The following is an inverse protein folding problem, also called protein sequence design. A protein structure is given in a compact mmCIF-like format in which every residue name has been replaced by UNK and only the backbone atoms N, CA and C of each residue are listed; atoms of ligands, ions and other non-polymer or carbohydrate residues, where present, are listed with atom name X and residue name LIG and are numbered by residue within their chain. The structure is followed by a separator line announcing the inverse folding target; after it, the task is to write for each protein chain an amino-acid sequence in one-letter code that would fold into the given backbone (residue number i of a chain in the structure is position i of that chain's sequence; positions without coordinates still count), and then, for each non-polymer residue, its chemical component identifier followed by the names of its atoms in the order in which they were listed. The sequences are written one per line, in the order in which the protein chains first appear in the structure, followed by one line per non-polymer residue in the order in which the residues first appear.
data_IF_301546695541
#
_entry.id   IF_301546695541
#
_cell.length_a   1.000
_cell.length_b   1.000
_cell.length_c   1.000
_cell.angle_alpha   90.00
_cell.angle_beta   90.00
_cell.angle_gamma   90.00
#
_symmetry.space_group_name_H-M   'P 1'
#
loop_
_entity.id
_entity.type
_entity.pdbx_description
1 polymer ?
#
# COMPACT_ATOMS: atom_id res chain seq x y z
N UNK A 1 -20.53 -3.39 1.91
CA UNK A 1 -21.89 -2.63 2.18
C UNK A 1 -21.32 -1.41 3.47
N UNK A 2 -20.29 -1.77 4.28
CA UNK A 2 -20.35 -0.76 5.57
C UNK A 2 -19.32 0.53 4.71
N UNK A 3 -18.17 0.21 4.01
CA UNK A 3 -17.68 0.91 3.93
C UNK A 3 -18.43 2.16 3.21
N UNK A 4 -19.07 2.19 1.82
CA UNK A 4 -19.70 2.87 1.36
C UNK A 4 -20.42 3.91 2.12
N UNK A 5 -21.08 3.11 3.39
CA UNK A 5 -21.78 3.91 4.14
C UNK A 5 -20.97 5.30 4.88
N UNK A 6 -19.88 4.45 5.41
CA UNK A 6 -18.34 5.24 6.30
C UNK A 6 -17.94 6.24 5.10
N UNK A 7 -17.64 6.17 3.74
CA UNK A 7 -17.56 7.02 2.36
C UNK A 7 -18.13 8.10 2.49
N UNK A 8 -19.29 7.99 1.96
CA UNK A 8 -20.57 9.24 2.34
C UNK A 8 -20.50 9.64 3.55
N UNK A 9 -20.71 9.11 4.77
CA UNK A 9 -20.46 9.95 5.79
C UNK A 9 -19.86 11.00 5.86
N UNK A 10 -18.25 10.41 5.79
CA UNK A 10 -17.22 11.87 5.55
C UNK A 10 -17.72 12.74 4.38
N UNK A 11 -17.78 12.43 3.45
CA UNK A 11 -17.95 13.12 2.13
C UNK A 11 -19.40 14.24 2.84
N UNK A 12 -20.58 13.91 3.55
CA UNK A 12 -21.45 14.84 4.18
C UNK A 12 -20.62 15.69 4.96
N UNK A 13 -19.63 15.24 5.48
CA UNK A 13 -18.85 15.97 6.91
C UNK A 13 -17.47 16.77 6.21
N UNK A 14 -17.37 16.79 5.17
CA UNK A 14 -16.19 17.66 4.46
C UNK A 14 -15.07 16.82 4.63
N UNK A 15 -14.89 15.14 4.73
CA UNK A 15 -13.49 14.75 4.96
C UNK A 15 -13.44 13.88 3.68
N UNK A 16 -12.24 13.81 3.11
CA UNK A 16 -11.56 12.80 1.84
C UNK A 16 -11.55 11.68 2.57
N UNK A 17 -12.53 10.71 2.75
CA UNK A 17 -12.62 9.16 3.08
C UNK A 17 -11.04 8.68 2.03
N UNK A 18 -10.49 7.73 3.01
CA UNK A 18 -9.66 6.60 2.32
C UNK A 18 -10.58 5.51 2.51
N UNK A 19 -10.65 5.10 1.58
CA UNK A 19 -11.36 3.56 1.52
C UNK A 19 -10.46 1.90 1.75
N UNK A 20 -10.07 1.95 2.78
CA UNK A 20 -8.84 0.73 3.06
C UNK A 20 -8.85 -0.59 2.78
N UNK A 21 -9.10 -1.38 2.06
CA UNK A 21 -9.19 -2.75 1.52
C UNK A 21 -8.27 -3.53 1.50
N UNK A 22 -7.90 -4.09 2.62
CA UNK A 22 -6.93 -5.49 2.80
C UNK A 22 -7.63 -6.32 2.74
N UNK A 23 -6.93 -7.21 1.63
CA UNK A 23 -7.07 -8.83 1.60
C UNK A 23 -5.52 -9.10 2.15
N UNK A 24 -5.60 -9.79 3.50
CA UNK A 24 -4.50 -10.38 4.54
C UNK A 24 -3.90 -11.32 3.43
N UNK A 25 -2.53 -11.16 3.73
CA UNK A 25 -1.32 -12.47 2.99
C UNK A 25 -1.04 -13.54 3.53
N UNK A 26 -2.07 -13.99 4.51
CA UNK A 26 -1.79 -15.15 4.90
C UNK A 26 -1.98 -16.07 4.78
N UNK A 27 -1.23 -17.39 4.63
CA UNK A 27 -1.14 -18.59 4.08
C UNK A 27 -0.16 -18.44 2.61
N UNK A 28 -0.78 -19.78 2.06
CA UNK A 28 0.42 -20.51 0.90
C UNK A 28 -0.38 -20.08 -0.84
N UNK A 29 -0.69 -19.52 -0.67
CA UNK A 29 -1.96 -18.91 -1.97
C UNK A 29 -0.77 -18.11 -2.69
N UNK A 30 -0.82 -18.82 -4.21
CA UNK A 30 0.07 -17.76 -5.15
C UNK A 30 -0.90 -16.56 -5.25
N UNK A 31 0.32 -15.79 -6.41
CA UNK A 31 0.01 -14.40 -6.86
C UNK A 31 -1.13 -14.29 -7.45
N UNK A 32 -1.72 -15.26 -8.63
CA UNK A 32 -2.61 -15.31 -8.91
C UNK A 32 -4.01 -15.37 -8.31
N UNK A 33 -4.23 -16.28 -7.00
CA UNK A 33 -4.90 -15.85 -6.27
C UNK A 33 -5.44 -14.92 -5.39
N UNK A 34 -4.37 -13.97 -4.62
CA UNK A 34 -4.41 -12.95 -4.32
C UNK A 34 -5.12 -11.79 -5.78
N UNK A 35 -4.58 -11.53 -6.89
CA UNK A 35 -5.02 -11.01 -8.15
C UNK A 35 -6.73 -11.13 -7.95
N UNK A 36 -7.01 -12.63 -7.92
CA UNK A 36 -8.67 -12.75 -8.43
C UNK A 36 -9.32 -12.59 -7.39
N UNK A 37 -8.89 -11.87 -5.85
CA UNK A 37 -9.85 -11.96 -4.96
C UNK A 37 -9.42 -10.32 -4.86
N UNK A 38 -8.47 -9.68 -5.31
CA UNK A 38 -8.54 -8.54 -4.96
C UNK A 38 -9.41 -7.67 -6.04
N UNK A 39 -9.37 -8.53 -7.13
CA UNK A 39 -10.12 -7.90 -8.56
C UNK A 39 -11.57 -8.01 -7.92
N UNK A 40 -12.42 -8.96 -6.96
CA UNK A 40 -13.77 -9.63 -6.80
C UNK A 40 -13.82 -8.51 -5.85
N UNK A 41 -12.69 -8.14 -5.17
CA UNK A 41 -13.17 -7.29 -3.89
C UNK A 41 -13.31 -5.77 -4.55
N UNK A 42 -12.10 -5.36 -5.32
CA UNK A 42 -11.91 -4.44 -5.57
C UNK A 42 -13.67 -3.37 -6.52
N UNK A 43 -13.81 -5.06 -7.24
CA UNK A 43 -15.48 -4.61 -8.31
C UNK A 43 -16.61 -4.48 -7.13
N UNK A 44 -16.83 -5.29 -6.56
CA UNK A 44 -17.76 -5.06 -4.99
C UNK A 44 -17.84 -4.18 -4.65
N UNK A 45 -16.77 -3.60 -4.22
CA UNK A 45 -16.41 -2.31 -3.48
C UNK A 45 -17.08 -1.07 -4.34
N UNK A 46 -16.92 -0.99 -5.69
CA UNK A 46 -17.05 0.29 -6.74
C UNK A 46 -18.21 0.36 -6.83
N UNK A 47 -19.27 -0.75 -7.18
CA UNK A 47 -20.40 -1.10 -7.30
C UNK A 47 -21.13 -0.60 -6.09
N UNK A 48 -20.48 -1.18 -4.84
CA UNK A 48 -21.18 -0.45 -3.30
C UNK A 48 -21.43 1.02 -3.29
N UNK A 49 -19.63 1.89 -4.07
CA UNK A 49 -19.82 2.97 -3.96
C UNK A 49 -20.89 3.79 -4.71
N UNK A 50 -20.90 3.33 -5.65
CA UNK A 50 -21.64 3.63 -6.91
C UNK A 50 -23.16 4.01 -6.18
N UNK A 51 -23.53 2.92 -5.48
CA UNK A 51 -25.26 2.53 -5.51
C UNK A 51 -24.80 3.66 -4.47
N UNK A 52 -24.47 4.20 -3.58
CA UNK A 52 -24.33 4.63 -2.40
C UNK A 52 -24.00 6.43 -2.78
N UNK A 53 -23.76 6.62 -4.22
CA UNK A 53 -23.93 7.94 -4.52
C UNK A 53 -22.51 8.54 -4.17
N UNK A 54 -21.33 7.76 -3.86
CA UNK A 54 -20.44 8.53 -3.69
C UNK A 54 -19.20 9.45 -4.54
N UNK A 55 -18.91 10.46 -4.18
CA UNK A 55 -18.33 10.92 -5.43
C UNK A 55 -16.43 10.63 -5.30
N UNK A 56 -16.39 10.31 -6.28
CA UNK A 56 -15.22 9.03 -6.18
C UNK A 56 -13.64 10.10 -6.37
N UNK A 57 -14.14 11.66 -7.25
CA UNK A 57 -12.92 12.55 -7.07
C UNK A 57 -12.94 13.20 -5.80
N UNK A 58 -13.68 13.02 -4.79
CA UNK A 58 -13.13 13.14 -3.23
C UNK A 58 -12.79 11.96 -2.25
N UNK A 59 -12.58 10.87 -3.25
CA UNK A 59 -11.72 9.73 -2.10
C UNK A 59 -10.35 9.17 -2.99
N UNK A 60 -9.56 8.70 -1.73
CA UNK A 60 -8.31 7.99 -2.03
C UNK A 60 -8.81 6.18 -1.22
N UNK A 61 -8.02 5.72 -2.61
CA UNK A 61 -8.38 3.93 -2.36
C UNK A 61 -6.54 3.48 -1.43
N UNK A 62 -7.27 2.60 -0.26
CA UNK A 62 -5.77 2.31 0.57
C UNK A 62 -5.86 0.60 0.16
N UNK A 63 -5.68 -0.28 -1.12
CA UNK A 63 -5.52 -1.47 -1.10
C UNK A 63 -4.36 -1.60 -0.71
N UNK A 64 -3.72 -3.33 -0.43
CA UNK A 64 -3.27 -3.92 -0.62
C UNK A 64 -2.25 -3.85 -1.90
N UNK A 65 -1.06 -4.45 -2.08
CA UNK A 65 -0.32 -4.92 -3.09
C UNK A 65 -0.42 -6.10 -3.29
N UNK A 66 -0.59 -6.88 -4.56
CA UNK A 66 -1.12 -7.80 -4.91
C UNK A 66 0.07 -9.06 -5.00
N UNK A 67 0.63 -9.78 -4.27
CA UNK A 67 1.54 -10.36 -3.43
C UNK A 67 1.20 -12.14 -3.21
N UNK A 68 1.91 -13.42 -3.48
CA UNK A 68 1.93 -14.03 -2.92
C UNK A 68 1.37 -14.41 -1.30
N UNK A 69 0.67 -15.23 -0.58
CA UNK A 69 1.09 -15.44 0.20
C UNK A 69 2.11 -15.71 1.59
N UNK A 70 1.77 -14.97 2.31
CA UNK A 70 3.68 -15.07 3.84
C UNK A 70 3.82 -16.34 3.46
N UNK A 71 3.26 -17.65 3.07
CA UNK A 71 3.79 -19.05 3.42
C UNK A 71 4.14 -19.48 1.61
N UNK A 72 4.21 -19.00 0.81
CA UNK A 72 4.72 -18.97 -0.60
C UNK A 72 6.10 -18.27 -0.88
N UNK A 73 6.54 -18.74 -1.71
CA UNK A 73 7.82 -18.07 -2.45
C UNK A 73 7.46 -16.77 -2.54
N UNK A 74 8.50 -16.06 -2.61
CA UNK A 74 8.49 -14.45 -2.59
C UNK A 74 8.67 -14.78 -4.45
N UNK A 75 7.96 -13.31 -4.83
CA UNK A 75 8.13 -13.07 -6.17
C UNK A 75 9.25 -11.58 -6.62
N UNK A 76 9.66 -11.82 -7.98
CA UNK A 76 10.06 -10.47 -7.77
C UNK A 76 9.05 -8.89 -7.89
N UNK A 77 9.34 -8.07 -7.35
CA UNK A 77 9.10 -6.30 -7.50
C UNK A 77 8.24 -6.29 -8.74
N UNK A 78 8.51 -6.30 -9.97
CA UNK A 78 8.33 -6.31 -11.35
C UNK A 78 6.98 -7.62 -11.47
N UNK A 79 6.59 -7.95 -10.81
CA UNK A 79 5.66 -9.38 -11.02
C UNK A 79 4.70 -9.05 -10.20
N UNK A 80 4.84 -8.25 -8.92
CA UNK A 80 4.12 -7.31 -7.76
C UNK A 80 3.76 -6.33 -8.63
N UNK A 81 4.46 -5.51 -9.37
CA UNK A 81 3.87 -4.56 -9.95
C UNK A 81 2.68 -4.68 -11.38
N UNK A 82 2.92 -5.61 -11.77
CA UNK A 82 2.10 -6.01 -13.18
C UNK A 82 0.71 -6.41 -12.84
N UNK A 83 1.12 -7.62 -11.62
CA UNK A 83 0.04 -8.45 -10.85
C UNK A 83 -1.63 -7.14 -10.30
N UNK A 84 -0.40 -5.90 -9.59
CA UNK A 84 -1.55 -5.08 -8.85
C UNK A 84 -1.79 -3.66 -9.86
N UNK A 85 -1.14 -3.90 -11.01
CA UNK A 85 -1.55 -2.33 -11.52
C UNK A 85 -2.50 -3.21 -12.75
N UNK A 86 -2.53 -4.26 -12.95
CA UNK A 86 -3.71 -5.25 -13.77
C UNK A 86 -4.78 -5.21 -12.87
N UNK A 87 -4.78 -5.68 -11.80
CA UNK A 87 -5.74 -6.03 -10.63
C UNK A 87 -6.87 -4.45 -10.85
N UNK A 88 -6.07 -3.32 -10.60
CA UNK A 88 -6.42 -2.01 -10.46
C UNK A 88 -7.30 -1.69 -11.80
N UNK A 89 -6.60 -1.94 -12.67
CA UNK A 89 -6.90 -1.64 -14.05
C UNK A 89 -8.22 -1.90 -14.95
N UNK A 90 -8.60 -3.58 -14.30
CA UNK A 90 -9.47 -4.09 -13.81
C UNK A 90 -10.30 -3.77 -13.44
N UNK A 91 -10.40 -2.87 -12.43
CA UNK A 91 -11.46 -2.78 -10.98
C UNK A 91 -11.83 -1.06 -10.93
N UNK A 92 -10.79 -0.38 -11.33
CA UNK A 92 -10.83 1.15 -10.19
C UNK A 92 -11.07 2.11 -11.55
N UNK A 93 -11.80 3.12 -11.17
CA UNK A 93 -12.65 4.00 -12.33
C UNK A 93 -11.49 5.00 -11.99
N UNK A 94 -11.09 5.41 -13.34
CA UNK A 94 -10.06 6.23 -13.80
C UNK A 94 -10.72 8.36 -13.23
N UNK A 95 -11.50 8.19 -12.58
CA UNK A 95 -12.07 9.68 -11.77
C UNK A 95 -11.38 9.57 -10.31
N UNK A 96 -10.85 8.48 -9.97
CA UNK A 96 -9.88 8.21 -8.42
C UNK A 96 -9.37 9.09 -8.87
N UNK A 97 -8.67 10.09 -7.76
CA UNK A 97 -7.33 10.47 -7.92
C UNK A 97 -6.09 10.05 -7.65
N UNK A 98 -6.08 9.28 -6.13
CA UNK A 98 -4.83 8.67 -5.98
C UNK A 98 -5.45 6.96 -5.36
N UNK A 99 -4.01 6.37 -5.62
CA UNK A 99 -4.42 4.91 -5.01
C UNK A 99 -3.00 4.84 -3.70
N UNK A 100 -3.00 5.21 -2.43
CA UNK A 100 -1.81 5.02 -1.62
C UNK A 100 -2.26 3.59 -0.69
N UNK A 101 -1.09 2.93 -1.23
CA UNK A 101 -0.78 1.27 -0.41
C UNK A 101 -0.63 1.18 0.47
N UNK A 102 -1.31 0.42 1.24
CA UNK A 102 -0.52 -0.07 2.57
C UNK A 102 0.51 -1.21 2.40
N UNK A 103 1.53 -1.04 3.75
CA UNK A 103 2.78 -1.61 3.07
C UNK A 103 2.22 -3.31 3.93
N UNK A 104 1.19 -3.63 4.99
CA UNK A 104 0.80 -4.73 4.89
C UNK A 104 2.06 -5.44 6.09
N UNK A 105 2.30 -6.70 5.46
CA UNK A 105 3.64 -7.70 5.91
C UNK A 105 4.67 -6.98 5.66
N UNK A 106 4.66 -6.50 4.72
CA UNK A 106 6.53 -6.16 3.76
C UNK A 106 6.92 -5.20 4.47
N UNK A 107 8.47 -5.82 4.90
CA UNK A 107 9.45 -4.69 4.95
C UNK A 107 9.49 -3.18 4.78
N UNK A 108 10.36 -2.44 5.13
CA UNK A 108 10.23 -1.02 4.91
C UNK A 108 10.87 -0.76 3.09
N UNK A 109 11.77 -1.90 3.04
CA UNK A 109 12.97 -2.04 1.55
C UNK A 109 11.78 -2.59 0.66
N UNK A 110 11.21 -3.69 0.82
CA UNK A 110 10.20 -4.05 0.18
C UNK A 110 9.25 -3.78 -0.28
N UNK A 111 8.15 -2.93 0.45
CA UNK A 111 7.08 -2.31 0.21
C UNK A 111 7.48 -0.97 -0.79
N UNK A 112 9.08 -0.27 -0.47
CA UNK A 112 9.47 0.39 -1.33
C UNK A 112 9.63 0.01 -2.78
N UNK A 113 10.70 -1.04 -2.97
CA UNK A 113 11.16 -1.67 -4.07
C UNK A 113 9.70 -1.93 -4.72
N UNK A 114 8.39 -2.15 -4.30
CA UNK A 114 7.21 -2.91 -5.28
C UNK A 114 6.52 -1.83 -5.33
N UNK A 115 6.27 -0.40 -4.53
CA UNK A 115 5.97 1.07 -4.90
C UNK A 115 7.14 1.12 -6.23
N UNK A 116 7.91 1.31 -5.81
CA UNK A 116 9.10 2.42 -6.89
C UNK A 116 8.68 1.40 -8.65
N UNK A 117 8.73 -0.24 -8.56
CA UNK A 117 8.57 -0.92 -9.62
C UNK A 117 7.28 -0.78 -9.98
N UNK A 118 5.94 -0.96 -9.29
CA UNK A 118 4.88 0.11 -9.76
C UNK A 118 4.84 1.21 -11.24
N UNK A 119 5.56 2.50 -10.17
CA UNK A 119 6.21 3.49 -10.49
C UNK A 119 6.86 3.43 -12.17
N UNK A 120 7.80 2.50 -12.47
CA UNK A 120 8.43 2.20 -13.60
C UNK A 120 7.65 1.93 -13.99
N UNK A 121 6.72 0.93 -14.07
CA UNK A 121 5.58 0.43 -15.44
C UNK A 121 5.43 1.58 -16.87
N UNK A 122 5.87 0.92 -17.76
CA UNK A 122 5.17 1.89 -18.92
C UNK A 122 3.96 1.17 -19.49
N UNK A 123 2.80 1.46 -18.33
CA UNK A 123 1.62 1.33 -18.68
C UNK A 123 0.90 2.91 -18.76
N UNK A 124 -0.52 3.01 -19.03
CA UNK A 124 -1.15 4.20 -18.83
C UNK A 124 -1.62 4.00 -17.29
N UNK A 125 -1.10 4.86 -16.07
CA UNK A 125 -1.77 4.74 -15.22
C UNK A 125 -2.44 6.30 -14.81
N UNK A 126 -4.23 5.94 -14.73
CA UNK A 126 -5.11 7.04 -14.77
C UNK A 126 -4.54 7.82 -12.99
N UNK A 127 -4.08 6.94 -12.22
CA UNK A 127 -4.24 7.45 -11.20
C UNK A 127 -2.96 7.53 -10.82
N UNK A 128 -2.57 8.40 -9.24
CA UNK A 128 -1.06 8.44 -9.05
C UNK A 128 -1.18 7.15 -7.99
N UNK A 129 0.29 6.83 -8.06
CA UNK A 129 0.47 5.66 -6.94
C UNK A 129 1.75 6.60 -6.08
N UNK A 130 0.90 6.02 -4.79
CA UNK A 130 1.37 6.51 -3.58
C UNK A 130 1.49 5.79 -2.27
N UNK A 131 1.97 6.05 -1.45
CA UNK A 131 1.95 5.28 -0.35
C UNK A 131 1.62 5.87 1.49
N UNK A 132 0.58 4.80 1.68
CA UNK A 132 0.12 4.91 3.59
C UNK A 132 1.00 4.08 4.14
N UNK A 133 1.96 4.49 4.30
CA UNK A 133 2.68 3.14 4.99
C UNK A 133 3.08 3.51 6.73
N UNK A 134 2.65 2.40 7.45
CA UNK A 134 2.61 2.11 8.97
C UNK A 134 4.19 1.43 9.24
N UNK A 135 4.20 0.35 9.46
CA UNK A 135 5.36 -0.31 9.32
C UNK A 135 6.32 -0.03 8.70
N UNK A 136 6.09 0.28 7.50
CA UNK A 136 6.43 0.36 6.51
C UNK A 136 7.15 1.66 6.31
N UNK A 137 7.08 2.22 7.31
CA UNK A 137 7.93 4.10 7.28
C UNK A 137 8.71 3.89 8.90
N UNK A 138 8.18 3.14 10.00
CA UNK A 138 7.93 3.22 10.84
C UNK A 138 9.12 2.37 11.60
N UNK A 139 9.41 1.40 11.33
CA UNK A 139 10.30 0.21 11.89
C UNK A 139 11.59 0.90 12.45
N UNK A 140 12.34 1.04 11.62
CA UNK A 140 13.62 1.85 11.57
C UNK A 140 14.25 2.43 13.10
N UNK A 141 13.08 3.44 12.56
CA UNK A 141 12.49 4.69 13.31
C UNK A 141 12.42 4.26 14.73
N UNK A 142 11.79 3.55 15.10
CA UNK A 142 11.02 3.09 16.76
C UNK A 142 12.42 2.03 17.35
N UNK A 143 13.07 1.20 16.11
CA UNK A 143 14.54 0.75 16.69
C UNK A 143 15.15 1.67 17.44
N UNK A 144 15.40 2.39 16.72
CA UNK A 144 16.77 3.81 16.65
C UNK A 144 16.16 4.44 17.63
N UNK A 145 14.81 4.81 18.15
CA UNK A 145 14.71 5.47 18.91
C UNK A 145 14.91 5.00 20.56
N UNK A 146 14.47 3.83 20.57
CA UNK A 146 14.05 2.37 21.89
C UNK A 146 13.70 3.48 22.63
N UNK A 147 12.65 4.37 22.52
CA UNK A 147 12.60 5.18 23.58
C UNK A 147 12.99 6.17 24.38
N UNK A 148 13.76 6.05 24.60
CA UNK A 148 15.59 6.97 25.00
C UNK A 148 15.44 8.04 24.05
N UNK A 149 15.12 9.63 25.02
CA UNK A 149 15.05 10.96 24.62
C UNK A 149 16.56 11.51 24.19
N UNK A 150 17.63 11.04 24.29
CA UNK A 150 18.81 11.04 24.24
C UNK A 150 19.03 10.74 22.09
N UNK A 151 17.72 9.11 21.85
CA UNK A 151 18.22 8.89 20.34
C UNK A 151 17.23 9.65 19.67
N UNK A 152 16.67 10.63 20.03
CA UNK A 152 15.14 11.53 19.21
C UNK A 152 16.49 11.57 17.51
N UNK A 153 16.88 12.53 17.49
CA UNK A 153 17.87 13.28 16.42
C UNK A 153 17.69 12.21 15.59
N UNK A 154 18.61 11.01 16.03
CA UNK A 154 19.12 9.79 15.43
C UNK A 154 17.72 8.90 14.58
N UNK A 155 16.53 8.90 15.24
CA UNK A 155 15.51 8.27 15.16
C UNK A 155 14.80 9.12 14.22
N UNK A 156 14.41 10.41 14.02
CA UNK A 156 14.00 11.75 13.16
C UNK A 156 14.65 11.49 11.70
N UNK A 157 16.54 11.00 11.95
CA UNK A 157 17.15 11.40 10.50
C UNK A 157 16.66 9.86 10.24
N UNK A 158 16.90 8.49 10.78
CA UNK A 158 15.98 7.51 10.08
C UNK A 158 14.65 7.47 9.17
N UNK A 159 14.00 8.40 10.12
CA UNK A 159 12.50 8.57 9.75
C UNK A 159 12.76 9.00 8.25
N UNK A 160 13.27 10.17 8.03
CA UNK A 160 13.54 11.27 7.08
C UNK A 160 13.84 10.59 5.60
N UNK A 161 14.89 9.61 6.09
CA UNK A 161 15.75 8.78 5.03
C UNK A 161 14.88 8.00 4.53
N UNK A 162 13.76 6.77 5.21
CA UNK A 162 12.35 6.33 4.50
C UNK A 162 11.07 7.39 4.11
N UNK A 163 11.30 8.81 4.36
CA UNK A 163 10.55 9.39 3.84
C UNK A 163 10.75 9.75 2.32
N UNK A 164 12.03 10.36 2.57
CA UNK A 164 12.95 10.73 1.34
C UNK A 164 12.71 9.35 0.06
N UNK A 165 13.17 8.10 0.87
CA UNK A 165 12.94 6.88 -0.24
C UNK A 165 11.80 6.43 -0.88
N UNK A 166 10.77 6.70 0.19
CA UNK A 166 9.26 6.59 -0.15
C UNK A 166 8.44 7.55 -1.02
N UNK A 167 9.39 8.83 -1.22
CA UNK A 167 9.00 10.09 -2.10
C UNK A 167 9.40 9.94 -3.61
N UNK A 168 10.55 8.77 -3.42
CA UNK A 168 11.45 8.81 -4.72
C UNK A 168 10.69 7.53 -5.58
N UNK A 169 10.44 6.86 -4.83
CA UNK A 169 9.38 5.19 -4.92
C UNK A 169 8.33 5.79 -5.60
N UNK A 170 6.98 6.89 -5.05
CA UNK A 170 6.32 7.33 -6.25
C UNK A 170 6.34 7.63 -7.17
N UNK A 171 8.14 8.29 -7.58
CA UNK A 171 8.27 8.90 -8.87
C UNK A 171 9.22 7.66 -9.79
N UNK A 172 8.72 6.39 -8.83
CA UNK A 172 10.10 5.53 -10.15
C UNK A 172 11.04 5.95 -9.92
N UNK A 173 12.42 6.56 -9.01
CA UNK A 173 12.99 7.23 -9.07
C UNK A 173 13.99 6.32 -8.14
N UNK A 174 13.02 5.77 -7.55
CA UNK A 174 14.39 4.82 -6.28
C UNK A 174 15.46 3.95 -6.92
N UNK A 175 16.42 3.86 -6.31
CA UNK A 175 17.57 3.18 -6.79
C UNK A 175 18.02 2.34 -5.94
N UNK A 176 17.28 1.51 -4.56
CA UNK A 176 17.54 0.91 -3.77
C UNK A 176 19.12 1.75 -3.00
N UNK A 177 19.55 0.85 -1.97
CA UNK A 177 20.83 0.53 -1.05
C UNK A 177 20.33 1.76 -0.08
N UNK A 178 19.04 2.31 0.17
CA UNK A 178 19.08 3.41 1.11
C UNK A 178 18.88 2.44 2.75
N UNK A 179 18.54 0.91 2.60
CA UNK A 179 17.88 0.36 3.60
C UNK A 179 19.15 -0.26 4.57
N UNK A 180 19.22 0.39 5.79
CA UNK A 180 20.31 -0.56 6.51
C UNK A 180 19.25 -1.79 7.06
N UNK A 181 20.49 -3.13 7.70
CA UNK A 181 19.79 -4.04 7.78
C UNK A 181 18.38 -4.45 8.49
N UNK A 182 18.15 -3.16 9.40
CA UNK A 182 17.15 -3.45 10.35
C UNK A 182 15.46 -3.09 8.93
N UNK A 183 15.98 -2.20 7.81
CA UNK A 183 14.65 -2.22 6.92
C UNK A 183 14.93 -3.07 5.75
N UNK A 184 15.12 -4.26 6.32
CA UNK A 184 14.96 -5.13 5.56
C UNK A 184 14.13 -6.07 5.77
N UNK A 185 14.06 -6.19 7.51
CA UNK A 185 13.35 -7.06 8.46
C UNK A 185 12.00 -7.63 7.95
N UNK A 186 11.63 -8.57 7.61
CA UNK A 186 10.12 -8.79 7.53
C UNK A 186 9.05 -7.98 8.67
N UNK A 187 8.09 -7.79 8.26
CA UNK A 187 6.90 -7.06 9.57
C UNK A 187 5.64 -8.31 9.21
N UNK A 188 5.71 -8.77 8.74
CA UNK A 188 4.44 -10.07 8.71
C UNK A 188 4.51 -10.59 10.06
N UNK A 189 2.73 -10.33 10.63
CA UNK A 189 2.69 -11.00 12.25
C UNK A 189 1.37 -11.62 11.44
N UNK A 190 1.12 -13.26 12.06
CA UNK A 190 0.48 -14.46 11.56
C UNK A 190 -0.92 -13.61 12.58
N UNK A 191 -2.11 -13.79 11.87
CA UNK A 191 -3.18 -13.56 12.75
C UNK A 191 -3.25 -12.01 12.79
N UNK A 192 -2.80 -11.20 11.95
CA UNK A 192 -2.65 -10.13 12.85
C UNK A 192 -4.02 -9.08 12.69
N UNK A 193 -4.97 -8.32 14.15
CA UNK A 193 -6.11 -8.35 14.10
C UNK A 193 -6.42 -7.16 14.11
N UNK A 194 -6.98 -5.75 13.62
CA UNK A 194 -6.91 -4.39 13.54
C UNK A 194 -8.25 -3.91 14.83
#
# INVERSE_FOLDING_TARGET
MHMARYTIICQENDLVPIGELEVLTDGNHDIKNCAAVTETVLAAVYKALNDHHVLLEGTLLKPNMVTPGSDSPRVAPEVIADYTVTALHRTVPPVLPWIVFLSGGQSEEEAMVNLDAMNKLEVLKPWTHAFSFGRGLQQSTLMTWGGKNENVAKAQEAFMARCKANSEATLGKYKGGGAGGLASESLYVKGYKY
#
